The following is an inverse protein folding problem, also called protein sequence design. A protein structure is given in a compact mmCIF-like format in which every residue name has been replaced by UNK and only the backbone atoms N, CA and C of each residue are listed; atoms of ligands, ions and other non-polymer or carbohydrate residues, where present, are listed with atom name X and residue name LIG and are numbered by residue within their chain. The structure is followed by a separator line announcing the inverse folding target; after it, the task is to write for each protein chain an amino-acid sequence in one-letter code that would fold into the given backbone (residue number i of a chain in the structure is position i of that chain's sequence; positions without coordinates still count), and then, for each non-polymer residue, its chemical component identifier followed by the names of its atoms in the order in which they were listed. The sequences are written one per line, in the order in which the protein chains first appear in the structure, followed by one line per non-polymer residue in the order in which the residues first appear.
data_IF_126915159789
#
_entry.id   IF_126915159789
#
_cell.length_a   1.000
_cell.length_b   1.000
_cell.length_c   1.000
_cell.angle_alpha   90.00
_cell.angle_beta   90.00
_cell.angle_gamma   90.00
#
_symmetry.space_group_name_H-M   'P 1'
#
loop_
_entity.id
_entity.type
_entity.pdbx_description
1 polymer ?
#
# COMPACT_ATOMS: atom_id res chain seq x y z
N UNK A 1 -0.63 8.40 8.79
CA UNK A 1 -0.95 8.52 10.27
C UNK A 1 -1.76 7.08 10.69
N UNK A 2 -1.55 6.25 11.84
CA UNK A 2 -2.61 4.78 12.14
C UNK A 2 -3.93 5.56 12.72
N UNK A 3 -4.75 5.23 11.78
CA UNK A 3 -6.40 4.66 11.65
C UNK A 3 -6.46 4.76 13.32
N UNK A 4 -7.56 5.39 13.85
CA UNK A 4 -8.05 5.78 15.03
C UNK A 4 -8.33 3.64 15.34
N UNK A 5 -8.97 3.30 14.10
CA UNK A 5 -9.09 1.74 14.51
C UNK A 5 -7.46 0.67 14.86
N UNK A 6 -6.49 1.28 14.06
CA UNK A 6 -5.05 0.53 14.19
C UNK A 6 -4.87 1.08 15.67
N UNK A 7 -4.69 2.12 15.70
CA UNK A 7 -4.16 2.39 17.65
C UNK A 7 -4.78 1.80 18.29
N UNK A 8 -6.02 1.66 18.35
CA UNK A 8 -6.87 1.00 19.32
C UNK A 8 -6.78 -0.62 19.75
N UNK A 9 -7.12 -1.06 18.00
CA UNK A 9 -6.61 -2.70 18.32
C UNK A 9 -4.96 -2.48 18.64
N UNK A 10 -3.93 -1.78 17.98
CA UNK A 10 -3.04 -2.22 18.13
C UNK A 10 -2.51 -1.78 19.89
N UNK A 11 -3.20 -1.78 20.58
CA UNK A 11 -3.10 -1.22 22.16
C UNK A 11 -3.83 -2.72 22.70
N UNK A 12 -5.02 -3.21 22.37
CA UNK A 12 -5.68 -4.54 22.65
C UNK A 12 -4.58 -5.38 22.51
N UNK A 13 -4.19 -5.68 20.95
CA UNK A 13 -2.71 -6.29 20.95
C UNK A 13 -1.50 -6.70 21.61
N UNK A 14 -1.29 -5.58 22.44
CA UNK A 14 -0.22 -5.24 23.47
C UNK A 14 -0.73 -5.82 24.79
N UNK A 15 -1.79 -5.34 25.13
CA UNK A 15 -2.98 -5.91 26.25
C UNK A 15 -3.02 -7.45 26.42
N UNK A 16 -3.16 -8.21 25.07
CA UNK A 16 -3.37 -9.19 24.78
C UNK A 16 -2.08 -10.37 24.89
N UNK A 17 -0.94 -9.93 24.43
CA UNK A 17 0.31 -10.30 24.61
C UNK A 17 0.75 -10.54 25.60
N UNK A 18 0.42 -9.51 26.57
CA UNK A 18 0.90 -9.55 28.21
C UNK A 18 0.04 -10.85 28.61
N UNK A 19 -0.79 -11.69 28.14
CA UNK A 19 -1.18 -12.38 29.46
C UNK A 19 -1.38 -13.68 29.14
N UNK A 20 -0.81 -14.09 30.38
CA UNK A 20 -0.20 -15.44 31.02
C UNK A 20 -1.51 -16.62 30.90
N UNK A 21 -2.57 -16.35 31.19
CA UNK A 21 -3.56 -16.93 31.04
C UNK A 21 -4.18 -16.13 30.54
N UNK A 22 -5.69 -17.16 29.91
CA UNK A 22 -6.85 -16.82 29.33
C UNK A 22 -7.88 -17.31 29.92
N UNK A 23 -9.11 -16.40 30.54
CA UNK A 23 -9.86 -16.71 30.92
C UNK A 23 -11.21 -16.66 30.50
N UNK A 24 -12.65 -17.33 30.54
CA UNK A 24 -13.50 -16.82 29.91
C UNK A 24 -14.08 -15.26 29.76
N UNK A 25 -14.11 -14.77 31.46
CA UNK A 25 -13.74 -12.95 31.80
C UNK A 25 -13.11 -12.46 31.21
N UNK A 26 -11.68 -12.72 31.46
CA UNK A 26 -10.52 -11.94 30.45
C UNK A 26 -11.24 -11.60 28.41
N UNK A 27 -11.49 -12.74 28.21
CA UNK A 27 -11.63 -12.74 26.65
C UNK A 27 -13.16 -11.91 26.35
N UNK A 28 -14.26 -11.77 27.02
CA UNK A 28 -15.52 -11.10 27.11
C UNK A 28 -14.97 -9.65 27.27
N UNK A 29 -14.01 -9.37 28.19
CA UNK A 29 -14.04 -8.01 28.17
C UNK A 29 -12.85 -7.73 27.25
N UNK A 30 -12.00 -8.34 26.84
CA UNK A 30 -11.36 -7.67 25.26
C UNK A 30 -12.16 -7.73 24.00
N UNK A 31 -13.44 -8.73 24.07
CA UNK A 31 -14.25 -8.73 22.56
C UNK A 31 -15.38 -7.95 22.93
N UNK A 32 -15.40 -7.13 24.13
CA UNK A 32 -16.19 -5.89 24.18
C UNK A 32 -15.65 -4.79 23.91
N UNK A 33 -14.17 -4.97 24.23
CA UNK A 33 -13.36 -3.45 23.42
C UNK A 33 -12.85 -3.75 21.83
N UNK A 34 -12.67 -4.71 21.65
CA UNK A 34 -12.97 -4.89 19.87
C UNK A 34 -14.15 -4.66 19.45
N UNK A 35 -14.98 -4.91 20.10
CA UNK A 35 -16.59 -4.50 19.90
C UNK A 35 -16.82 -2.97 19.55
N UNK A 36 -16.25 -2.30 20.56
CA UNK A 36 -16.30 -0.86 20.65
C UNK A 36 -15.25 -0.44 19.63
N UNK A 37 -14.35 -0.78 19.86
CA UNK A 37 -13.31 -0.37 18.03
C UNK A 37 -14.20 -0.18 17.20
N UNK A 38 -13.97 -1.57 16.86
CA UNK A 38 -14.98 -1.71 15.26
C UNK A 38 -16.12 -0.78 15.12
N UNK A 39 -17.12 -0.64 16.00
CA UNK A 39 -18.66 0.19 15.87
C UNK A 39 -17.70 1.66 15.87
N UNK A 40 -17.00 2.01 16.66
CA UNK A 40 -16.27 3.48 16.57
C UNK A 40 -15.60 3.71 14.90
N UNK A 41 -15.50 2.55 14.72
CA UNK A 41 -14.25 2.53 13.01
C UNK A 41 -15.66 2.24 11.84
N UNK A 42 -16.80 2.48 12.10
CA UNK A 42 -18.20 2.85 11.33
C UNK A 42 -18.37 1.45 10.59
N UNK A 43 -17.93 0.60 11.10
CA UNK A 43 -17.93 -0.98 11.04
C UNK A 43 -19.38 -1.35 11.02
N UNK A 44 -20.29 -1.65 9.95
CA UNK A 44 -21.78 -2.17 10.45
C UNK A 44 -22.12 -3.20 11.49
N UNK A 45 -22.59 -2.80 11.83
CA UNK A 45 -23.68 -3.95 13.53
C UNK A 45 -23.53 -5.27 13.28
N UNK A 46 -24.24 -6.04 12.24
CA UNK A 46 -24.14 -6.99 11.37
C UNK A 46 -22.89 -7.65 11.69
N UNK A 47 -22.16 -6.97 11.24
CA UNK A 47 -20.09 -7.42 10.57
C UNK A 47 -19.94 -7.82 11.76
N UNK A 48 -20.45 -6.35 12.98
CA UNK A 48 -19.27 -6.47 14.10
C UNK A 48 -19.64 -7.14 14.85
N UNK A 49 -20.88 -8.06 15.10
CA UNK A 49 -21.80 -8.96 15.54
C UNK A 49 -21.59 -10.55 15.09
N UNK A 50 -21.38 -10.83 14.21
CA UNK A 50 -20.86 -11.90 13.56
C UNK A 50 -19.56 -12.33 13.63
N UNK A 51 -18.45 -11.30 13.74
CA UNK A 51 -17.02 -11.27 13.75
C UNK A 51 -16.56 -11.53 15.03
N UNK A 52 -17.40 -10.82 16.17
CA UNK A 52 -17.27 -11.24 17.54
C UNK A 52 -17.43 -12.26 18.11
N UNK A 53 -19.01 -12.93 17.34
CA UNK A 53 -19.33 -14.29 17.34
C UNK A 53 -17.91 -15.62 17.10
N UNK A 54 -17.77 -15.33 15.89
CA UNK A 54 -16.51 -16.03 15.02
C UNK A 54 -15.28 -16.11 16.42
N UNK A 55 -15.24 -15.23 16.64
CA UNK A 55 -13.66 -14.98 17.50
C UNK A 55 -13.75 -15.63 18.68
N UNK A 56 -15.15 -15.20 19.62
CA UNK A 56 -15.42 -15.64 20.55
C UNK A 56 -14.94 -17.36 20.50
N UNK A 57 -15.79 -17.90 19.45
CA UNK A 57 -15.92 -19.02 19.54
C UNK A 57 -14.81 -20.13 19.33
N UNK A 58 -13.64 -19.35 18.39
CA UNK A 58 -12.39 -19.60 18.50
C UNK A 58 -11.40 -19.44 19.75
N UNK A 59 -11.28 -18.34 20.24
CA UNK A 59 -10.85 -17.95 21.48
C UNK A 59 -11.26 -19.14 22.33
N UNK A 60 -12.49 -19.47 22.80
CA UNK A 60 -12.89 -20.24 24.11
C UNK A 60 -12.49 -21.82 23.30
N UNK A 61 -12.06 -22.10 22.19
CA UNK A 61 -11.85 -23.60 22.15
C UNK A 61 -10.25 -23.85 22.60
N UNK A 62 -10.53 -25.58 23.12
CA UNK A 62 -9.41 -26.29 23.85
C UNK A 62 -7.96 -25.41 23.57
N UNK A 63 -7.37 -25.61 21.90
CA UNK A 63 -6.18 -24.75 21.41
C UNK A 63 -5.92 -23.62 22.01
N UNK A 64 -6.81 -22.99 22.35
CA UNK A 64 -6.46 -21.73 23.50
C UNK A 64 -5.92 -21.66 24.61
N UNK A 65 -6.87 -22.49 25.46
CA UNK A 65 -6.95 -22.73 27.03
C UNK A 65 -6.24 -23.86 27.33
N UNK A 66 -5.26 -24.79 26.42
CA UNK A 66 -3.76 -25.48 26.54
C UNK A 66 -3.06 -24.80 25.94
N UNK A 67 -2.59 -23.87 25.35
CA UNK A 67 -1.58 -23.23 25.04
C UNK A 67 -0.82 -22.34 25.77
N UNK A 68 0.77 -22.61 25.41
CA UNK A 68 1.43 -21.35 26.31
C UNK A 68 1.98 -20.58 26.48
N UNK A 69 0.91 -19.78 25.07
CA UNK A 69 1.04 -18.61 24.64
C UNK A 69 0.17 -18.14 24.33
N UNK A 70 -1.17 -18.09 25.58
CA UNK A 70 -2.67 -17.86 24.43
C UNK A 70 -2.87 -16.59 24.13
N UNK A 71 -2.61 -15.31 24.60
CA UNK A 71 -2.15 -14.17 24.33
C UNK A 71 -1.81 -14.27 22.66
N UNK A 72 -1.24 -14.50 22.57
CA UNK A 72 -0.72 -14.82 20.97
C UNK A 72 -1.55 -15.39 20.15
N UNK A 73 -1.91 -16.69 20.79
CA UNK A 73 -3.01 -17.47 19.68
C UNK A 73 -3.99 -16.27 19.63
N UNK A 74 -4.45 -16.00 20.36
CA UNK A 74 -5.60 -14.76 20.53
C UNK A 74 -5.87 -13.62 19.68
N UNK A 75 -4.79 -13.02 19.36
CA UNK A 75 -4.03 -12.11 18.44
C UNK A 75 -4.09 -12.63 17.03
N UNK A 76 -3.39 -14.04 16.95
CA UNK A 76 -3.67 -14.33 15.56
C UNK A 76 -4.87 -15.00 14.99
N UNK A 77 -5.86 -15.34 16.02
CA UNK A 77 -7.62 -15.73 15.82
C UNK A 77 -8.09 -14.27 15.45
N UNK A 78 -7.84 -13.08 16.28
CA UNK A 78 -7.81 -12.12 15.62
C UNK A 78 -7.96 -11.76 14.53
N UNK A 79 -6.40 -11.52 14.08
CA UNK A 79 -6.44 -11.12 12.83
C UNK A 79 -6.79 -12.34 11.86
N UNK A 80 -6.72 -13.36 11.93
CA UNK A 80 -7.11 -14.41 10.85
C UNK A 80 -8.92 -13.91 10.87
N UNK A 81 -9.56 -13.80 11.79
CA UNK A 81 -11.09 -13.37 11.53
C UNK A 81 -10.99 -12.52 10.57
N UNK A 82 -10.09 -11.40 11.11
CA UNK A 82 -10.48 -9.72 10.37
C UNK A 82 -10.05 -9.61 8.82
N UNK A 83 -9.02 -10.93 8.33
CA UNK A 83 -8.43 -11.33 6.69
C UNK A 83 -9.86 -11.93 6.07
N UNK A 84 -10.28 -12.91 6.83
CA UNK A 84 -11.64 -13.73 6.57
C UNK A 84 -12.95 -12.78 6.48
N UNK A 85 -13.32 -11.54 7.05
CA UNK A 85 -14.03 -10.55 7.19
C UNK A 85 -13.87 -9.73 5.71
N UNK A 86 -12.82 -9.56 5.32
CA UNK A 86 -12.60 -8.84 4.20
C UNK A 86 -12.74 -9.50 2.71
N UNK A 87 -12.05 -11.12 3.35
CA UNK A 87 -12.12 -12.06 2.23
C UNK A 87 -10.65 -12.91 2.45
N UNK A 88 -10.75 -13.89 1.46
CA UNK A 88 -9.71 -15.13 1.64
C UNK A 88 -8.98 -14.45 0.29
N UNK A 89 -7.39 -14.53 0.74
CA UNK A 89 -6.65 -14.22 -0.28
C UNK A 89 -6.68 -12.68 -1.10
N UNK A 90 -5.86 -12.83 -2.36
CA UNK A 90 -5.52 -11.97 -3.33
C UNK A 90 -7.00 -12.25 -4.54
N UNK A 91 -7.84 -11.64 -4.79
CA UNK A 91 -8.49 -11.57 -6.25
C UNK A 91 -8.10 -10.67 -6.84
N UNK A 92 -7.60 -11.29 -7.63
CA UNK A 92 -6.86 -10.68 -9.15
C UNK A 92 -8.10 -9.90 -10.41
N UNK A 93 -7.87 -8.98 -11.15
CA UNK A 93 -8.77 -8.56 -12.02
C UNK A 93 -8.57 -9.61 -13.51
N UNK A 94 -10.40 -9.95 -13.79
CA UNK A 94 -10.57 -10.60 -14.53
C UNK A 94 -10.72 -9.98 -15.97
N UNK A 95 -9.33 -10.74 -17.01
CA UNK A 95 -9.40 -9.79 -18.47
C UNK A 95 -9.87 -11.38 -19.36
N UNK A 96 -10.79 -12.29 -18.57
CA UNK A 96 -10.46 -13.62 -19.69
C UNK A 96 -11.96 -12.99 -20.52
N UNK A 97 -11.72 -12.32 -21.71
CA UNK A 97 -12.40 -12.17 -22.38
C UNK A 97 -12.06 -12.01 -24.03
N UNK A 98 -13.09 -11.89 -24.87
CA UNK A 98 -12.44 -11.53 -26.38
C UNK A 98 -12.03 -9.92 -26.22
N UNK A 99 -10.72 -9.21 -26.40
CA UNK A 99 -10.69 -8.23 -26.67
C UNK A 99 -11.48 -6.95 -27.39
N UNK A 100 -12.01 -5.67 -27.06
CA UNK A 100 -11.39 -5.69 -25.59
C UNK A 100 -12.26 -6.09 -24.59
N UNK A 101 -11.13 -6.61 -23.54
CA UNK A 101 -12.11 -6.76 -22.19
C UNK A 101 -12.34 -5.45 -21.74
N UNK A 102 -14.12 -5.34 -21.54
CA UNK A 102 -14.99 -4.00 -20.82
C UNK A 102 -14.60 -4.27 -19.39
N UNK A 103 -14.54 -3.05 -18.80
CA UNK A 103 -14.48 -2.76 -17.41
C UNK A 103 -14.79 -1.63 -17.42
N UNK A 104 -16.40 -2.05 -16.12
CA UNK A 104 -16.84 -0.56 -15.86
C UNK A 104 -16.47 -0.20 -14.08
N UNK A 105 -16.20 1.49 -14.45
CA UNK A 105 -16.37 1.84 -12.87
C UNK A 105 -17.57 2.44 -12.53
N UNK A 106 -17.97 1.63 -11.16
CA UNK A 106 -19.39 2.16 -10.95
C UNK A 106 -19.32 2.95 -9.41
N UNK A 107 -20.05 3.84 -9.10
CA UNK A 107 -19.77 4.53 -7.28
C UNK A 107 -20.45 6.23 -7.68
N UNK A 108 -20.29 6.67 -6.27
CA UNK A 108 -20.95 7.62 -6.10
C UNK A 108 -19.90 9.28 -6.31
N UNK A 109 -20.20 10.52 -6.82
CA UNK A 109 -19.49 11.38 -6.70
C UNK A 109 -18.64 11.45 -5.32
N UNK A 110 -17.10 12.17 -5.96
CA UNK A 110 -16.15 11.67 -4.84
C UNK A 110 -15.10 10.59 -4.45
N UNK A 111 -15.77 9.24 -4.79
CA UNK A 111 -14.99 8.32 -4.93
C UNK A 111 -14.45 7.61 -5.42
N UNK A 112 -13.92 8.82 -6.15
CA UNK A 112 -12.32 8.45 -6.75
C UNK A 112 -12.22 7.63 -8.13
N UNK A 113 -13.48 7.72 -8.68
CA UNK A 113 -13.50 6.65 -10.34
C UNK A 113 -12.44 7.13 -11.35
N UNK A 114 -12.53 8.55 -11.12
CA UNK A 114 -11.93 8.92 -12.27
C UNK A 114 -10.64 8.46 -12.27
N UNK A 115 -9.80 8.70 -10.86
CA UNK A 115 -8.49 8.33 -10.58
C UNK A 115 -8.01 7.13 -10.47
N UNK A 116 -9.17 6.65 -10.04
CA UNK A 116 -8.53 4.90 -10.18
C UNK A 116 -8.67 4.28 -11.52
N UNK A 117 -9.30 5.02 -12.53
CA UNK A 117 -9.68 4.46 -13.88
C UNK A 117 -7.96 4.48 -14.40
N UNK A 118 -7.23 6.30 -14.28
CA UNK A 118 -6.15 6.09 -14.49
C UNK A 118 -5.31 5.28 -13.70
N UNK A 119 -5.08 5.07 -12.49
CA UNK A 119 -4.18 4.19 -12.00
C UNK A 119 -4.14 2.62 -12.62
N UNK A 120 -5.28 2.07 -12.80
CA UNK A 120 -5.50 0.75 -13.16
C UNK A 120 -5.30 0.66 -14.31
N UNK A 121 -5.53 1.89 -15.40
CA UNK A 121 -4.60 1.57 -16.53
C UNK A 121 -3.51 1.87 -16.50
N UNK A 122 -2.19 2.62 -16.12
CA UNK A 122 -1.24 1.98 -15.76
C UNK A 122 -0.44 0.96 -15.10
N UNK A 123 -1.29 0.22 -13.92
CA UNK A 123 -1.17 -0.61 -13.66
C UNK A 123 -1.39 -1.76 -14.70
N UNK A 124 -2.31 -1.96 -15.47
CA UNK A 124 -2.37 -2.58 -16.66
C UNK A 124 -1.41 -2.52 -17.57
N UNK A 125 -1.43 -1.55 -17.98
CA UNK A 125 0.05 -1.42 -19.06
C UNK A 125 1.34 -1.54 -18.11
N UNK A 126 1.94 -1.22 -17.45
CA UNK A 126 3.06 -1.76 -16.92
C UNK A 126 3.46 -3.01 -16.06
N UNK A 127 2.04 -3.46 -15.50
CA UNK A 127 2.28 -4.96 -14.85
C UNK A 127 1.87 -6.00 -15.74
N UNK A 128 0.90 -5.58 -16.74
CA UNK A 128 0.19 -6.57 -17.64
C UNK A 128 0.44 -6.40 -18.53
N UNK A 129 1.30 -5.39 -19.18
CA UNK A 129 1.55 -5.10 -20.90
C UNK A 129 0.68 -5.30 -21.65
N UNK A 130 -0.72 -4.56 -21.26
CA UNK A 130 -2.06 -4.80 -21.86
C UNK A 130 -2.49 -3.09 -22.56
N UNK A 131 -2.67 -3.10 -23.44
CA UNK A 131 -3.08 -2.06 -24.70
C UNK A 131 -4.22 -1.27 -24.19
N UNK A 132 -4.62 -0.61 -22.86
CA UNK A 132 -5.95 0.25 -22.52
C UNK A 132 -5.95 1.62 -23.12
N UNK A 133 -7.16 1.43 -24.08
CA UNK A 133 -8.54 2.73 -23.95
C UNK A 133 -9.18 3.30 -22.87
N UNK A 134 -9.64 4.49 -22.61
CA UNK A 134 -10.07 4.96 -21.36
C UNK A 134 -11.03 5.88 -22.32
N UNK A 135 -12.27 5.93 -21.53
CA UNK A 135 -13.39 6.66 -22.02
C UNK A 135 -14.86 7.24 -20.65
N UNK A 136 -14.44 8.34 -20.55
CA UNK A 136 -15.40 9.27 -19.91
C UNK A 136 -17.00 9.00 -20.24
N UNK A 137 -17.85 8.74 -19.97
CA UNK A 137 -19.45 8.80 -19.48
C UNK A 137 -19.90 10.06 -18.66
N UNK A 138 -18.90 10.45 -17.61
CA UNK A 138 -19.70 11.13 -16.81
C UNK A 138 -19.80 12.72 -17.91
N UNK A 139 -20.67 13.09 -18.54
CA UNK A 139 -21.15 13.93 -19.28
C UNK A 139 -21.97 15.14 -18.53
N UNK A 140 -22.30 15.30 -16.96
CA UNK A 140 -22.92 16.16 -16.31
C UNK A 140 -21.91 17.12 -15.96
N UNK A 141 -20.13 16.42 -16.05
CA UNK A 141 -19.26 17.08 -15.37
C UNK A 141 -17.91 17.83 -16.47
N UNK A 142 -18.47 18.70 -17.09
CA UNK A 142 -16.93 18.91 -18.64
C UNK A 142 -15.87 19.06 -17.77
N UNK A 143 -15.63 19.07 -16.62
CA UNK A 143 -14.21 19.19 -15.91
C UNK A 143 -13.93 17.72 -15.46
N UNK A 144 -14.56 16.76 -15.17
CA UNK A 144 -14.33 15.25 -15.22
C UNK A 144 -13.88 14.26 -16.64
N UNK A 145 -14.51 15.02 -17.63
CA UNK A 145 -14.18 14.66 -19.11
C UNK A 145 -12.40 14.74 -19.54
N UNK A 146 -12.12 16.68 -19.01
CA UNK A 146 -10.27 17.06 -19.13
C UNK A 146 -9.50 16.37 -18.24
N UNK A 147 -9.98 15.70 -17.07
CA UNK A 147 -9.79 15.47 -15.45
C UNK A 147 -9.12 13.82 -16.38
N UNK A 148 -10.13 13.57 -16.83
CA UNK A 148 -9.80 11.82 -17.08
C UNK A 148 -8.94 11.59 -18.12
N UNK A 149 -8.56 12.84 -19.13
CA UNK A 149 -8.30 12.74 -20.30
C UNK A 149 -6.29 13.20 -19.44
N UNK A 150 -6.35 14.44 -18.87
CA UNK A 150 -5.31 14.55 -18.22
C UNK A 150 -4.31 13.67 -17.67
N UNK A 151 -5.19 12.78 -16.78
CA UNK A 151 -4.54 11.59 -16.08
C UNK A 151 -4.48 10.06 -16.72
N UNK A 152 -5.14 10.23 -17.61
CA UNK A 152 -5.01 9.13 -18.53
C UNK A 152 -3.94 8.86 -19.33
N UNK A 153 -3.35 10.38 -20.30
CA UNK A 153 -2.43 10.85 -20.86
C UNK A 153 -0.97 10.52 -19.83
N UNK A 154 -0.89 10.59 -18.52
CA UNK A 154 -0.20 10.64 -17.43
C UNK A 154 0.10 9.04 -17.31
N UNK A 155 -0.59 8.16 -17.33
CA UNK A 155 -0.59 7.13 -16.88
C UNK A 155 -0.32 6.20 -18.24
N UNK A 156 0.18 6.65 -19.65
CA UNK A 156 0.45 6.17 -20.83
C UNK A 156 -1.03 5.60 -21.57
N UNK A 157 -1.76 5.48 -21.51
CA UNK A 157 -3.01 5.47 -21.89
C UNK A 157 -3.61 6.07 -22.94
N UNK A 158 -4.32 5.48 -23.78
CA UNK A 158 -5.20 6.33 -25.20
C UNK A 158 -6.37 6.91 -24.31
N UNK A 159 -6.98 7.93 -24.95
CA UNK A 159 -8.29 8.41 -24.11
C UNK A 159 -9.17 8.72 -25.17
N UNK A 160 -10.56 8.04 -25.30
CA UNK A 160 -11.51 8.19 -26.25
C UNK A 160 -12.50 9.57 -26.03
N UNK A 161 -12.38 10.09 -27.30
CA UNK A 161 -12.74 11.63 -27.01
C UNK A 161 -14.53 11.61 -26.70
N UNK A 162 -14.88 12.43 -25.84
CA UNK A 162 -16.35 12.29 -24.93
C UNK A 162 -16.85 13.88 -24.85
N UNK A 163 -17.81 14.25 -25.40
CA UNK A 163 -18.36 15.58 -25.11
C UNK A 163 -19.68 15.05 -24.27
N UNK A 164 -19.88 16.59 -23.52
CA UNK A 164 -21.02 17.04 -22.89
C UNK A 164 -22.40 16.78 -23.44
N UNK A 165 -22.79 16.82 -24.33
CA UNK A 165 -23.71 17.01 -25.44
C UNK A 165 -24.15 16.00 -25.69
N UNK A 166 -23.64 14.85 -25.55
CA UNK A 166 -23.34 13.50 -25.86
C UNK A 166 -24.02 12.31 -24.86
N UNK A 167 -24.88 11.09 -25.36
CA UNK A 167 -25.49 10.03 -24.09
C UNK A 167 -24.25 9.23 -23.81
N UNK A 168 -24.50 9.18 -22.14
CA UNK A 168 -22.89 7.82 -21.92
C UNK A 168 -23.52 6.86 -22.79
N UNK A 169 -24.30 6.22 -23.00
CA UNK A 169 -24.09 4.82 -24.15
C UNK A 169 -24.06 5.05 -25.07
N UNK A 170 -24.08 5.88 -25.65
CA UNK A 170 -24.04 6.20 -27.01
C UNK A 170 -21.82 6.12 -26.94
N UNK A 171 -21.22 7.40 -26.28
CA UNK A 171 -20.33 7.26 -25.86
C UNK A 171 -19.52 5.94 -25.45
N UNK A 172 -20.03 5.11 -24.91
CA UNK A 172 -19.62 3.77 -24.28
C UNK A 172 -19.80 3.05 -26.01
N UNK A 173 -20.66 3.02 -26.51
CA UNK A 173 -20.87 2.19 -28.14
C UNK A 173 -19.76 2.43 -28.66
N UNK A 174 -19.84 3.84 -28.76
CA UNK A 174 -18.66 4.17 -29.95
C UNK A 174 -16.92 3.70 -29.56
N UNK A 175 -16.51 4.44 -28.19
CA UNK A 175 -15.56 4.03 -27.84
C UNK A 175 -15.31 2.37 -27.65
N UNK A 176 -16.30 1.43 -27.78
CA UNK A 176 -16.28 0.07 -27.32
C UNK A 176 -16.25 -0.67 -29.29
N UNK A 177 -16.71 -0.32 -30.22
CA UNK A 177 -16.30 -0.09 -31.82
C UNK A 177 -14.75 0.68 -32.05
N UNK A 178 -14.66 1.31 -31.18
CA UNK A 178 -12.96 2.20 -31.59
C UNK A 178 -12.04 1.28 -31.04
N UNK A 179 -12.31 0.57 -29.65
CA UNK A 179 -11.20 -0.25 -28.96
C UNK A 179 -11.18 -1.68 -30.06
N UNK A 180 -12.29 -2.28 -30.44
CA UNK A 180 -12.27 -3.58 -31.43
C UNK A 180 -11.51 -3.27 -32.73
N UNK A 181 -11.63 -1.93 -33.50
CA UNK A 181 -11.48 -1.64 -34.30
C UNK A 181 -10.06 -1.08 -34.40
N UNK A 182 -8.85 -1.17 -33.33
CA UNK A 182 -7.62 -0.62 -33.16
C UNK A 182 -7.40 -1.32 -32.17
N UNK A 183 -8.06 -2.53 -31.77
CA UNK A 183 -7.14 -3.66 -31.39
C UNK A 183 -6.24 -3.44 -29.69
N UNK A 184 -7.18 -2.34 -28.85
CA UNK A 184 -7.12 -2.86 -27.68
C UNK A 184 -7.79 -3.56 -26.92
N UNK A 185 -6.69 -4.07 -26.04
CA UNK A 185 -6.62 -5.18 -24.95
C UNK A 185 -8.12 -5.10 -23.91
N UNK A 186 -8.27 -3.63 -23.30
CA UNK A 186 -8.87 -3.66 -22.36
C UNK A 186 -9.60 -2.30 -22.97
N UNK A 187 -11.22 -1.98 -22.65
CA UNK A 187 -11.74 -0.60 -22.38
C UNK A 187 -12.21 -0.28 -20.64
N UNK A 188 -11.24 0.56 -20.46
CA UNK A 188 -12.15 1.54 -18.98
C UNK A 188 -12.96 2.30 -19.03
N UNK A 189 -14.50 2.44 -18.83
CA UNK A 189 -15.25 2.85 -18.81
C UNK A 189 -15.40 3.89 -17.16
N UNK A 190 -15.29 4.73 -17.28
CA UNK A 190 -15.75 5.92 -16.12
C UNK A 190 -16.91 6.29 -16.24
N UNK A 191 -17.55 6.22 -15.41
CA UNK A 191 -19.27 6.51 -15.19
C UNK A 191 -19.39 7.77 -14.48
N UNK A 192 -21.06 8.71 -14.76
CA UNK A 192 -20.75 9.70 -13.85
C UNK A 192 -21.09 9.35 -12.29
N UNK A 193 -21.17 10.01 -11.82
CA UNK A 193 -21.00 9.42 -10.08
C UNK A 193 -21.84 11.15 -9.79
N UNK A 194 -23.46 10.45 -9.03
CA UNK A 194 -23.99 12.18 -8.49
C UNK A 194 -23.74 11.86 -6.60
N UNK A 195 -24.08 12.89 -6.14
CA UNK A 195 -23.94 13.05 -4.49
C UNK A 195 -24.72 12.24 -4.08
N UNK A 196 -25.72 11.64 -4.31
CA UNK A 196 -26.76 10.47 -4.22
C UNK A 196 -26.90 9.78 -4.69
N UNK A 197 -27.61 8.85 -4.35
CA UNK A 197 -28.37 7.43 -4.67
C UNK A 197 -29.23 7.75 -5.42
N UNK A 198 -29.84 7.87 -6.60
CA UNK A 198 -31.47 8.28 -7.28
C UNK A 198 -31.55 7.06 -8.52
N UNK A 199 -32.71 6.89 -8.73
CA UNK A 199 -32.77 6.52 -9.72
C UNK A 199 -32.64 6.45 -11.51
N UNK A 200 -32.06 7.79 -11.43
CA UNK A 200 -31.70 8.24 -12.71
C UNK A 200 -30.06 7.53 -13.16
N UNK A 201 -29.55 7.58 -12.05
CA UNK A 201 -27.90 7.58 -12.15
C UNK A 201 -28.85 5.46 -11.81
N UNK A 202 -28.90 5.11 -11.27
CA UNK A 202 -29.13 3.64 -11.54
C UNK A 202 -29.60 2.86 -12.78
N UNK A 203 -30.52 3.55 -13.40
CA UNK A 203 -30.99 3.46 -14.58
C UNK A 203 -29.36 3.61 -15.76
N UNK A 204 -29.17 4.72 -15.66
CA UNK A 204 -28.31 4.93 -16.93
C UNK A 204 -26.83 4.11 -16.46
N UNK A 205 -26.31 3.48 -15.45
CA UNK A 205 -25.35 3.03 -15.37
C UNK A 205 -25.68 1.02 -15.88
N UNK A 206 -26.48 0.66 -15.33
CA UNK A 206 -27.80 -0.47 -15.76
C UNK A 206 -28.13 -0.43 -17.70
N UNK A 207 -28.41 0.27 -17.65
CA UNK A 207 -28.30 0.68 -19.17
C UNK A 207 -26.87 0.45 -19.84
N UNK A 208 -25.94 1.05 -19.33
CA UNK A 208 -24.41 0.88 -20.12
C UNK A 208 -23.89 -0.75 -19.59
N UNK A 209 -24.56 -1.21 -18.40
CA UNK A 209 -23.79 -2.96 -18.29
C UNK A 209 -24.58 -3.63 -19.42
N UNK A 210 -25.81 -3.02 -19.41
CA UNK A 210 -26.64 -4.52 -20.36
C UNK A 210 -25.70 -4.10 -21.75
N UNK A 211 -25.36 -3.18 -21.99
CA UNK A 211 -25.28 -2.68 -23.56
C UNK A 211 -23.52 -2.84 -24.02
N UNK A 212 -22.93 -2.64 -22.59
CA UNK A 212 -21.40 -3.06 -23.07
C UNK A 212 -21.18 -4.24 -22.38
N UNK A 213 -21.71 -5.36 -21.51
CA UNK A 213 -21.44 -6.20 -21.15
C UNK A 213 -20.36 -6.46 -20.19
N UNK A 214 -19.94 -5.62 -19.74
CA UNK A 214 -18.54 -5.35 -19.29
C UNK A 214 -18.18 -6.94 -18.58
N UNK A 215 -16.73 -7.13 -18.55
CA UNK A 215 -16.64 -8.38 -18.07
C UNK A 215 -16.09 -8.27 -16.37
N UNK A 216 -15.46 -6.71 -16.09
CA UNK A 216 -15.72 -6.52 -14.62
C UNK A 216 -16.69 -4.89 -14.64
N UNK A 217 -17.27 -5.66 -13.32
CA UNK A 217 -18.00 -4.37 -12.98
C UNK A 217 -17.85 -3.35 -11.49
N UNK A 218 -16.59 -2.58 -11.34
CA UNK A 218 -15.79 -2.34 -10.17
C UNK A 218 -16.31 -1.50 -9.61
N UNK A 219 -17.28 -1.51 -8.21
CA UNK A 219 -17.36 -0.41 -7.49
C UNK A 219 -16.30 0.09 -6.70
N UNK A 220 -16.18 1.43 -7.12
CA UNK A 220 -15.38 2.21 -6.49
C UNK A 220 -15.71 2.89 -4.85
N UNK A 221 -15.16 2.90 -3.72
CA UNK A 221 -15.96 3.53 -2.72
C UNK A 221 -14.79 4.32 -1.70
N UNK A 222 -15.10 5.34 -1.54
CA UNK A 222 -14.59 5.75 -0.25
C UNK A 222 -14.31 4.96 0.93
N UNK A 223 -12.85 4.77 1.41
CA UNK A 223 -12.78 4.17 2.86
C UNK A 223 -13.46 5.15 3.98
N UNK A 224 -13.20 6.65 3.87
CA UNK A 224 -13.69 7.62 4.43
C UNK A 224 -14.86 8.13 5.19
N UNK A 225 -16.11 7.16 3.74
CA UNK A 225 -17.53 7.44 3.85
C UNK A 225 -18.39 6.84 5.29
N UNK A 226 -17.70 6.14 5.69
CA UNK A 226 -18.36 5.31 7.06
C UNK A 226 -19.63 4.57 6.47
N UNK A 227 -20.56 4.66 7.34
CA UNK A 227 -22.54 4.02 7.27
C UNK A 227 -22.44 4.11 6.09
N UNK A 228 -22.35 5.26 5.32
CA UNK A 228 -23.42 5.87 3.96
C UNK A 228 -22.46 4.74 2.82
N UNK A 229 -21.29 4.62 2.67
CA UNK A 229 -20.80 3.44 1.85
C UNK A 229 -21.31 2.23 2.72
N UNK A 230 -22.07 1.98 3.08
CA UNK A 230 -22.66 0.69 3.42
C UNK A 230 -23.94 0.84 2.84
N UNK A 231 -24.63 2.26 2.55
CA UNK A 231 -26.16 2.63 2.23
C UNK A 231 -25.73 2.36 0.62
N UNK A 232 -24.45 2.84 0.42
CA UNK A 232 -24.07 3.01 -1.10
C UNK A 232 -24.39 1.72 -1.76
N UNK A 233 -23.32 0.50 -1.19
CA UNK A 233 -22.74 -0.69 -1.19
C UNK A 233 -24.34 -1.84 -1.63
N UNK A 234 -25.01 -1.54 -0.83
CA UNK A 234 -26.40 -2.29 -0.58
C UNK A 234 -27.11 -1.91 -2.12
N UNK A 235 -27.40 -0.38 -2.81
CA UNK A 235 -27.67 0.12 -3.88
C UNK A 235 -27.02 -0.34 -4.68
N UNK A 236 -25.91 -0.17 -5.14
CA UNK A 236 -25.35 -0.72 -6.08
C UNK A 236 -25.30 -2.27 -6.48
N UNK A 237 -25.01 -3.24 -5.38
CA UNK A 237 -25.32 -4.92 -5.53
C UNK A 237 -26.86 -4.48 -5.75
N UNK A 238 -28.06 -4.10 -5.47
CA UNK A 238 -29.14 -4.19 -6.10
C UNK A 238 -29.45 -4.09 -7.29
N UNK A 239 -28.75 -2.72 -7.98
CA UNK A 239 -28.59 -2.66 -9.63
C UNK A 239 -27.52 -3.18 -10.04
N UNK A 240 -26.23 -3.64 -9.79
CA UNK A 240 -25.54 -4.06 -10.85
C UNK A 240 -25.29 -5.68 -9.93
N UNK A 241 -24.31 -6.54 -11.29
CA UNK A 241 -23.56 -8.00 -10.90
C UNK A 241 -21.91 -6.71 -10.55
N UNK A 242 -22.06 -6.69 -9.43
CA UNK A 242 -20.81 -6.35 -8.84
C UNK A 242 -19.65 -7.11 -9.00
N UNK A 243 -18.68 -7.12 -9.31
CA UNK A 243 -17.22 -8.20 -9.49
C UNK A 243 -16.30 -8.13 -8.92
N UNK A 244 -15.99 -6.76 -8.33
CA UNK A 244 -15.00 -6.47 -7.53
C UNK A 244 -15.29 -4.73 -7.25
N UNK A 245 -14.72 -4.69 -5.05
CA UNK A 245 -14.55 -3.50 -5.02
C UNK A 245 -13.39 -2.68 -5.31
N UNK A 246 -13.15 -1.20 -5.48
CA UNK A 246 -11.89 -0.82 -5.17
C UNK A 246 -12.30 0.08 -3.62
N UNK A 247 -11.31 0.10 -3.07
CA UNK A 247 -11.59 0.77 -1.76
C UNK A 247 -10.32 2.42 -1.99
N UNK A 248 -10.82 3.32 -1.74
CA UNK A 248 -10.07 4.80 -1.92
C UNK A 248 -9.60 5.40 -0.84
N UNK A 249 -8.79 5.98 -0.99
CA UNK A 249 -8.18 6.83 -0.22
C UNK A 249 -7.82 6.66 1.48
N UNK A 250 -7.07 5.30 1.26
CA UNK A 250 -6.39 4.21 2.59
C UNK A 250 -5.30 4.88 2.76
N UNK A 251 -5.04 6.65 2.36
CA UNK A 251 -3.95 6.99 3.09
C UNK A 251 -4.45 8.50 4.11
N UNK A 252 -5.52 8.19 3.79
CA UNK A 252 -6.84 9.38 4.55
C UNK A 252 -6.47 9.01 5.94
N UNK A 253 -6.85 9.88 6.81
CA UNK A 253 -7.56 9.41 8.23
C UNK A 253 -8.94 8.33 8.23
N UNK A 254 -8.88 7.32 7.67
CA UNK A 254 -10.18 6.67 7.51
C UNK A 254 -10.05 5.63 8.37
N UNK A 255 -11.31 5.34 9.17
CA UNK A 255 -11.62 4.56 10.27
C UNK A 255 -11.56 3.06 10.09
N UNK A 256 -11.12 2.70 8.77
CA UNK A 256 -10.70 1.68 8.04
C UNK A 256 -11.65 0.56 8.44
N UNK A 257 -12.89 0.86 8.95
CA UNK A 257 -14.44 -0.26 8.93
C UNK A 257 -15.00 -0.24 7.52
N UNK A 258 -14.82 0.64 6.74
CA UNK A 258 -15.52 0.32 5.69
C UNK A 258 -15.41 -1.29 4.49
N UNK A 259 -13.51 -1.27 4.68
CA UNK A 259 -13.57 -2.46 3.92
C UNK A 259 -14.04 -4.07 4.54
N UNK A 260 -13.97 -3.96 5.86
CA UNK A 260 -15.49 -4.82 6.29
C UNK A 260 -16.27 -5.18 6.04
N UNK A 261 -17.13 -3.57 6.10
CA UNK A 261 -18.11 -3.73 5.97
C UNK A 261 -18.69 -3.82 4.44
N UNK A 262 -18.39 -3.38 3.64
CA UNK A 262 -18.90 -3.45 1.81
C UNK A 262 -18.77 -4.44 1.41
N UNK A 263 -17.06 -5.19 1.53
CA UNK A 263 -17.28 -6.74 1.51
C UNK A 263 -18.20 -7.38 1.76
N UNK A 264 -18.63 -7.64 3.15
CA UNK A 264 -19.64 -8.86 3.60
C UNK A 264 -21.24 -8.04 2.60
N UNK A 265 -21.20 -6.81 2.65
CA UNK A 265 -23.18 -6.65 2.12
C UNK A 265 -22.67 -6.90 0.40
N UNK A 266 -21.60 -6.43 -0.01
CA UNK A 266 -21.68 -6.78 -1.86
C UNK A 266 -21.63 -8.22 -2.05
N UNK A 267 -20.51 -8.95 -1.08
CA UNK A 267 -20.31 -10.25 -1.46
C UNK A 267 -19.32 -10.30 -2.18
N UNK A 268 -18.94 -9.30 -3.13
CA UNK A 268 -18.16 -9.28 -3.82
C UNK A 268 -16.50 -8.82 -3.60
N UNK A 269 -15.35 -9.85 -4.24
CA UNK A 269 -14.28 -9.64 -3.94
C UNK A 269 -13.37 -7.53 -3.64
N UNK A 270 -12.51 -8.11 -2.56
CA UNK A 270 -12.44 -6.37 -3.05
C UNK A 270 -10.94 -6.93 -3.25
N UNK A 271 -10.57 -5.97 -4.77
CA UNK A 271 -9.49 -6.23 -5.71
C UNK A 271 -8.61 -5.27 -5.63
N UNK A 272 -8.68 -4.27 -5.26
CA UNK A 272 -7.54 -3.05 -5.27
C UNK A 272 -7.84 -1.75 -4.20
N UNK A 273 -6.66 -1.37 -3.80
CA UNK A 273 -6.72 -0.15 -2.53
C UNK A 273 -5.93 1.08 -3.04
N UNK A 274 -6.34 1.81 -2.88
CA UNK A 274 -5.96 3.07 -3.48
C UNK A 274 -5.21 3.76 -2.10
N UNK A 275 -3.98 3.82 -1.79
CA UNK A 275 -3.10 3.95 -0.96
C UNK A 275 -2.24 5.57 -0.98
N UNK A 276 -2.63 6.06 -1.72
CA UNK A 276 -2.21 7.47 -2.05
C UNK A 276 -2.79 8.23 -3.09
N UNK A 277 -2.43 9.72 -3.71
CA UNK A 277 -3.09 10.35 -4.61
C UNK A 277 -2.66 9.92 -5.65
N UNK A 278 -1.26 10.12 -6.19
CA UNK A 278 -0.01 9.21 -6.77
C UNK A 278 -0.75 8.22 -8.46
N UNK A 279 -0.39 8.12 -9.18
CA UNK A 279 -1.11 7.34 -9.96
C UNK A 279 -0.11 5.73 -9.54
N UNK A 280 0.89 6.02 -8.70
CA UNK A 280 1.66 4.71 -8.20
C UNK A 280 0.57 4.47 -7.17
N UNK A 281 -0.13 4.89 -6.31
CA UNK A 281 -0.56 4.73 -5.47
C UNK A 281 -2.00 3.78 -5.65
N UNK A 282 -1.89 2.82 -6.20
CA UNK A 282 -2.89 1.34 -6.40
C UNK A 282 -2.40 0.29 -6.52
N UNK A 283 -2.23 -0.59 -5.19
CA UNK A 283 -2.41 -1.99 -4.91
C UNK A 283 -3.34 -2.73 -4.66
N UNK A 284 -2.86 -4.00 -5.00
CA UNK A 284 -3.74 -5.34 -5.20
C UNK A 284 -3.61 -5.30 -3.81
N UNK A 285 -5.08 -5.75 -3.65
CA UNK A 285 -5.83 -5.82 -1.78
C UNK A 285 -5.66 -7.66 -1.67
N UNK A 286 -4.80 -7.44 -0.15
CA UNK A 286 -4.67 -8.03 0.10
C UNK A 286 -4.76 -8.29 1.50
N UNK A 287 -6.22 -9.29 1.99
CA UNK A 287 -6.78 -9.07 3.26
C UNK A 287 -5.93 -9.21 4.23
N UNK A 288 -4.84 -10.19 4.79
CA UNK A 288 -4.15 -10.50 5.11
C UNK A 288 -2.99 -9.90 5.94
N UNK A 289 -2.52 -9.17 4.61
CA UNK A 289 -1.76 -7.61 5.08
C UNK A 289 -2.69 -6.92 5.56
N UNK A 290 -3.76 -6.61 5.22
CA UNK A 290 -4.21 -5.13 5.70
C UNK A 290 -5.00 -5.45 7.07
N UNK A 291 -5.57 -6.82 7.32
CA UNK A 291 -5.67 -7.18 8.91
C UNK A 291 -4.06 -6.99 10.02
N UNK A 292 -3.17 -7.19 9.17
CA UNK A 292 -1.53 -7.43 9.55
C UNK A 292 -1.53 -5.43 10.39
N UNK A 293 -2.01 -4.78 9.41
CA UNK A 293 -1.86 -2.97 9.08
C UNK A 293 -2.97 -2.38 10.09
N UNK A 294 -4.10 -2.90 10.19
CA UNK A 294 -5.25 -2.01 11.28
C UNK A 294 -5.04 -3.10 12.26
N UNK A 295 -4.09 -4.25 12.93
CA UNK A 295 -3.96 -4.41 14.20
C UNK A 295 -2.74 -3.98 14.88
N UNK A 296 -1.85 -2.94 13.64
CA UNK A 296 -0.32 -2.64 14.15
C UNK A 296 0.50 -3.05 14.00
N UNK A 297 0.36 -4.80 13.57
CA UNK A 297 1.41 -5.85 13.08
C UNK A 297 2.69 -5.22 12.38
N UNK A 298 1.97 -4.26 11.36
CA UNK A 298 2.95 -3.64 10.47
C UNK A 298 2.58 -4.59 8.74
N UNK A 299 3.49 -3.99 7.91
CA UNK A 299 3.62 -4.91 6.67
C UNK A 299 5.01 -5.15 6.37
N UNK A 300 5.14 -6.45 6.93
CA UNK A 300 7.22 -6.59 6.55
C UNK A 300 7.15 -6.97 5.25
N UNK A 301 5.88 -7.84 4.77
CA UNK A 301 6.43 -8.50 3.46
C UNK A 301 6.52 -7.23 2.60
N UNK A 302 5.11 -6.33 2.76
CA UNK A 302 5.76 -5.16 1.40
C UNK A 302 6.58 -4.45 1.31
N UNK A 303 7.39 -4.19 3.09
CA UNK A 303 8.34 -3.39 3.54
C UNK A 303 9.36 -4.49 2.38
N UNK A 304 9.33 -5.64 2.94
CA UNK A 304 10.51 -6.53 1.91
C UNK A 304 10.49 -6.47 0.40
N UNK A 305 9.45 -6.41 0.15
CA UNK A 305 9.08 -6.13 -1.63
C UNK A 305 9.42 -4.92 -2.03
N UNK A 306 9.50 -4.20 -1.58
CA UNK A 306 9.50 -2.57 -1.89
C UNK A 306 10.77 -2.54 -1.45
N UNK A 307 11.56 -3.18 -0.67
CA UNK A 307 13.12 -3.04 -0.57
C UNK A 307 13.34 -4.13 -1.66
N UNK A 308 13.05 -4.81 -2.07
CA UNK A 308 13.70 -5.80 -2.67
C UNK A 308 13.60 -5.19 -4.27
N UNK A 309 12.75 -4.52 -4.66
CA UNK A 309 11.67 -4.05 -5.60
C UNK A 309 12.89 -2.69 -6.21
N UNK A 310 13.03 -1.70 -5.05
CA UNK A 310 13.63 -0.48 -5.02
C UNK A 310 15.61 -0.84 -4.89
N UNK A 311 16.00 -2.33 -4.78
CA UNK A 311 16.98 -2.56 -4.88
C UNK A 311 17.69 -2.92 -6.23
N UNK A 312 18.43 -2.01 -7.04
CA UNK A 312 19.23 -1.99 -8.10
C UNK A 312 20.74 -3.29 -7.93
N UNK A 313 19.72 -4.50 -8.74
CA UNK A 313 20.83 -5.41 -8.12
C UNK A 313 22.09 -5.26 -8.42
N UNK A 314 22.30 -4.41 -9.68
CA UNK A 314 23.69 -4.04 -10.02
C UNK A 314 24.64 -3.27 -9.04
N UNK A 315 24.09 -2.69 -8.51
CA UNK A 315 24.79 -1.49 -7.25
C UNK A 315 25.00 -2.30 -6.68
N UNK A 316 24.12 -3.18 -5.58
CA UNK A 316 24.47 -3.79 -5.27
C UNK A 316 24.97 -5.05 -5.19
N UNK A 317 25.52 -5.57 -6.43
CA UNK A 317 26.29 -6.09 -6.81
C UNK A 317 28.00 -5.20 -6.81
N UNK A 318 27.87 -4.08 -7.28
CA UNK A 318 29.23 -3.48 -7.52
C UNK A 318 29.77 -3.19 -5.79
N UNK A 319 28.24 -3.08 -4.95
CA UNK A 319 28.81 -2.18 -3.73
C UNK A 319 29.73 -3.97 -3.03
N UNK A 320 29.06 -4.57 -3.21
CA UNK A 320 29.81 -5.97 -2.32
C UNK A 320 31.21 -6.30 -3.06
N UNK A 321 31.17 -6.25 -4.57
CA UNK A 321 32.23 -6.51 -4.97
C UNK A 321 33.40 -5.31 -4.76
N UNK A 322 33.07 -4.71 -4.63
CA UNK A 322 34.22 -3.19 -3.87
C UNK A 322 34.48 -3.38 -2.36
N UNK A 323 33.70 -3.96 -1.45
CA UNK A 323 33.60 -4.20 -0.10
C UNK A 323 34.55 -5.59 -0.14
N UNK A 324 34.52 -6.36 -0.94
CA UNK A 324 35.58 -7.11 -1.19
C UNK A 324 36.31 -7.53 -1.89
N UNK A 325 37.17 -6.74 -3.10
CA UNK A 325 38.18 -6.04 -3.37
C UNK A 325 38.98 -4.96 -2.26
N UNK A 326 38.35 -4.08 -1.61
CA UNK A 326 38.84 -3.19 -0.48
C UNK A 326 39.06 -2.12 -1.21
N UNK A 327 38.19 -1.98 -1.78
CA UNK A 327 38.16 -0.74 -2.67
C UNK A 327 36.95 0.04 -1.53
N UNK A 328 37.55 0.83 -1.15
CA UNK A 328 36.93 1.83 0.20
C UNK A 328 35.44 2.51 -0.06
N UNK A 329 33.91 2.14 0.75
CA UNK A 329 32.95 2.76 0.34
C UNK A 329 33.07 4.40 0.28
N UNK A 330 33.02 4.91 -0.97
CA UNK A 330 33.51 6.28 -1.37
C UNK A 330 31.37 7.44 -1.46
N UNK A 331 31.94 8.71 -1.74
CA UNK A 331 30.44 9.06 -1.23
C UNK A 331 29.76 8.96 -2.55
N UNK A 332 30.03 9.10 -3.39
CA UNK A 332 29.71 8.32 -4.73
C UNK A 332 28.17 7.37 -4.69
N UNK A 333 28.87 6.40 -3.58
CA UNK A 333 28.14 5.23 -3.01
C UNK A 333 26.89 5.75 -2.27
N UNK A 334 27.45 6.57 -1.53
CA UNK A 334 26.80 7.12 -0.42
C UNK A 334 25.59 7.64 -1.31
N UNK A 335 26.14 8.96 -2.49
CA UNK A 335 25.17 9.15 -2.80
C UNK A 335 23.98 8.35 -3.81
N UNK A 336 24.64 7.27 -4.19
CA UNK A 336 23.60 6.44 -4.66
C UNK A 336 22.73 5.52 -4.09
N UNK A 337 23.20 5.71 -2.26
CA UNK A 337 22.15 5.02 -1.71
C UNK A 337 20.65 5.69 -0.96
N UNK A 338 21.38 7.14 -1.11
CA UNK A 338 20.20 8.62 -0.49
C UNK A 338 19.70 8.27 -2.20
N UNK A 339 19.69 8.60 -2.91
CA UNK A 339 18.82 8.33 -4.52
C UNK A 339 17.94 7.33 -4.74
N UNK A 340 18.50 5.89 -4.33
CA UNK A 340 17.41 4.45 -4.05
C UNK A 340 16.53 4.60 -3.16
N UNK A 341 17.02 5.33 -1.94
CA UNK A 341 16.24 5.63 -0.51
C UNK A 341 14.95 6.73 -1.35
N UNK A 342 15.46 7.27 -1.97
CA UNK A 342 14.27 8.63 -2.67
C UNK A 342 13.29 7.67 -3.30
N UNK A 343 14.16 7.02 -4.11
CA UNK A 343 12.93 5.75 -5.32
C UNK A 343 12.01 5.46 -4.68
N UNK A 344 12.59 4.73 -3.53
CA UNK A 344 11.99 3.62 -2.72
C UNK A 344 10.72 4.18 -1.84
N UNK A 345 10.49 5.57 -2.19
CA UNK A 345 9.04 6.29 -1.71
C UNK A 345 9.79 7.15 -0.30
N UNK A 346 10.83 7.38 -0.18
CA UNK A 346 11.41 8.00 1.07
C UNK A 346 11.22 7.45 2.14
N UNK A 347 11.74 8.20 3.18
CA UNK A 347 11.86 7.04 4.72
C UNK A 347 10.68 7.56 5.14
N UNK A 348 9.58 8.67 4.72
CA UNK A 348 7.97 8.05 4.95
C UNK A 348 7.34 6.94 5.10
N UNK A 349 7.20 6.30 3.43
CA UNK A 349 6.80 5.05 2.89
C UNK A 349 8.00 4.13 3.63
N UNK A 350 8.57 4.23 4.37
CA UNK A 350 9.01 2.88 4.75
C UNK A 350 8.78 2.78 6.21
N UNK A 351 8.69 4.28 7.21
CA UNK A 351 8.13 4.15 8.26
C UNK A 351 6.26 3.91 8.59
N UNK A 352 5.41 4.11 7.36
CA UNK A 352 4.26 3.77 7.35
C UNK A 352 4.05 2.08 7.08
N UNK A 353 5.18 1.49 7.12
CA UNK A 353 5.14 -0.35 7.27
C UNK A 353 5.46 -0.80 7.76
N UNK A 354 6.24 -0.31 8.75
CA UNK A 354 6.81 -0.33 10.30
C UNK A 354 5.89 -0.92 11.14
N UNK A 355 6.05 -1.80 11.99
CA UNK A 355 5.20 -2.15 13.01
C UNK A 355 5.33 -1.10 14.20
N UNK A 356 4.03 -0.81 15.01
CA UNK A 356 4.00 0.18 16.15
C UNK A 356 5.28 0.54 16.89
N UNK A 357 5.11 -0.46 16.98
CA UNK A 357 6.40 -1.13 18.41
C UNK A 357 7.81 -0.39 17.93
N UNK A 358 8.28 -0.56 16.94
CA UNK A 358 9.42 0.27 16.41
C UNK A 358 9.30 1.31 16.09
N UNK A 359 8.40 1.79 15.34
CA UNK A 359 8.20 3.46 15.10
C UNK A 359 7.90 4.43 16.64
N UNK A 360 7.29 3.44 17.62
CA UNK A 360 7.20 4.11 18.78
C UNK A 360 8.42 4.10 19.41
N UNK A 361 9.53 3.75 19.73
CA UNK A 361 10.94 3.41 20.00
C UNK A 361 11.71 4.50 18.93
N UNK A 362 11.33 4.95 18.24
CA UNK A 362 12.19 5.93 16.96
C UNK A 362 11.58 7.29 17.42
N UNK A 363 10.90 7.70 18.28
CA UNK A 363 10.29 8.87 19.08
C UNK A 363 9.52 9.46 17.64
N UNK A 364 9.32 10.44 17.96
CA UNK A 364 8.36 11.62 16.83
C UNK A 364 9.67 12.35 16.13
N UNK A 365 10.15 11.61 15.48
CA UNK A 365 10.79 12.31 14.16
C UNK A 365 10.35 12.92 13.03
N UNK A 366 10.30 14.29 13.07
CA UNK A 366 9.70 15.06 12.39
C UNK A 366 10.61 14.68 11.14
N UNK A 367 9.06 14.09 9.95
CA UNK A 367 9.68 13.37 9.02
C UNK A 367 10.17 14.33 7.85
N UNK A 368 9.18 15.96 7.89
CA UNK A 368 10.34 17.11 7.19
C UNK A 368 10.66 17.55 7.54
N UNK A 369 11.74 17.51 8.80
CA UNK A 369 12.85 17.84 8.72
C UNK A 369 13.89 16.48 8.43
N UNK A 370 13.39 15.30 8.49
CA UNK A 370 14.35 14.23 7.92
C UNK A 370 14.60 14.07 6.60
N UNK A 371 13.05 14.49 5.74
CA UNK A 371 13.68 14.89 4.63
C UNK A 371 14.58 15.64 3.88
N UNK A 372 13.94 16.73 4.53
CA UNK A 372 14.81 18.18 4.33
C UNK A 372 16.73 17.86 4.34
N UNK A 373 17.30 17.35 5.59
CA UNK A 373 18.38 16.83 6.09
C UNK A 373 18.85 15.87 4.64
N UNK A 374 17.98 14.92 4.42
CA UNK A 374 18.86 13.99 3.29
C UNK A 374 18.52 15.51 2.16
N UNK A 375 17.65 15.87 1.70
CA UNK A 375 18.29 16.54 0.72
C UNK A 375 19.05 17.46 0.41
N UNK A 376 19.53 17.63 1.64
CA UNK A 376 20.84 18.89 2.02
C UNK A 376 21.71 18.01 1.90
N UNK A 377 21.70 17.13 1.97
CA UNK A 377 23.23 16.36 1.99
C UNK A 377 23.44 15.67 0.73
N UNK A 378 22.50 14.78 -0.32
CA UNK A 378 22.61 15.15 -1.71
C UNK A 378 23.04 16.47 -2.00
N UNK A 379 22.65 17.50 -2.17
CA UNK A 379 22.91 18.95 -2.58
C UNK A 379 24.46 19.19 -2.15
N UNK A 380 24.77 18.28 -0.74
CA UNK A 380 26.78 18.94 -0.34
C UNK A 380 27.18 17.84 -1.31
N UNK A 381 26.73 16.78 -1.35
CA UNK A 381 27.35 15.87 -2.38
C UNK A 381 27.76 15.88 -3.97
N UNK A 382 26.73 16.42 -4.40
CA UNK A 382 26.48 17.21 -5.71
C UNK A 382 27.23 18.18 -6.21
N UNK A 383 27.90 19.10 -5.23
CA UNK A 383 28.07 20.30 -5.22
C UNK A 383 29.72 20.34 -5.10
N UNK A 384 30.42 18.77 -5.24
CA UNK A 384 31.80 18.12 -4.88
C UNK A 384 32.07 17.82 -6.21
N UNK A 385 33.43 18.01 -6.56
CA UNK A 385 33.96 17.22 -8.09
C UNK A 385 33.48 15.78 -7.85
N UNK A 386 34.19 15.00 -9.04
CA UNK A 386 34.43 14.25 -8.75
C UNK A 386 34.90 13.09 -8.50
N UNK A 387 36.50 14.09 -8.12
CA UNK A 387 37.78 13.66 -7.61
C UNK A 387 37.24 13.83 -5.71
N UNK A 388 36.85 14.67 -5.37
CA UNK A 388 36.63 14.61 -4.10
C UNK A 388 35.83 13.58 -3.53
N UNK A 389 34.07 13.28 -4.42
CA UNK A 389 33.62 12.68 -4.33
C UNK A 389 34.13 11.10 -4.08
N UNK A 390 35.04 10.63 -5.02
CA UNK A 390 36.08 9.52 -4.84
C UNK A 390 37.06 9.43 -3.66
N UNK A 391 37.90 10.45 -3.23
CA UNK A 391 38.66 10.81 -2.52
C UNK A 391 38.40 12.37 -1.55
N UNK A 392 37.58 11.49 -0.56
CA UNK A 392 37.63 12.80 0.33
C UNK A 392 38.28 13.44 1.26
N UNK A 393 39.64 12.63 1.80
CA UNK A 393 40.92 13.33 2.29
C UNK A 393 41.56 14.73 1.50
N UNK A 394 40.62 14.54 0.23
CA UNK A 394 41.22 15.91 -0.63
C UNK A 394 40.00 17.03 -0.04
N UNK A 395 39.51 16.64 0.69
CA UNK A 395 38.16 17.89 0.80
C UNK A 395 38.91 19.03 2.39
N UNK A 396 39.63 19.96 2.27
CA UNK A 396 40.17 20.80 2.92
C UNK A 396 39.19 22.12 3.28
N UNK A 397 40.04 22.74 4.30
CA UNK A 397 39.19 24.32 4.39
C UNK A 397 38.29 24.96 2.99
N UNK A 398 39.46 25.09 2.18
CA UNK A 398 38.74 26.32 0.82
C UNK A 398 37.57 25.16 -0.15
N UNK A 399 38.06 24.17 0.15
CA UNK A 399 37.32 23.29 -0.66
C UNK A 399 35.78 22.88 -0.16
N UNK A 400 35.59 23.09 1.64
CA UNK A 400 34.40 22.86 2.04
C UNK A 400 33.64 24.27 2.15
N UNK A 401 34.70 25.86 2.09
CA UNK A 401 33.86 26.60 2.00
C UNK A 401 33.28 26.86 0.45
N UNK A 402 33.55 26.45 -0.81
CA UNK A 402 33.42 26.21 -2.08
C UNK A 402 31.92 25.42 -1.84
N UNK A 403 32.21 24.06 -1.44
CA UNK A 403 31.26 23.15 -1.48
C UNK A 403 29.74 23.64 -0.28
N UNK A 404 30.36 24.02 0.43
CA UNK A 404 29.18 24.94 1.47
C UNK A 404 28.81 25.91 0.46
N UNK A 405 29.03 26.60 -0.02
CA UNK A 405 28.52 28.00 -1.08
C UNK A 405 27.90 27.30 -2.29
N UNK A 406 28.57 26.13 -2.98
CA UNK A 406 27.68 25.82 -4.17
C UNK A 406 26.23 24.32 -3.49
N UNK A 407 26.15 24.11 -2.33
CA UNK A 407 24.72 23.70 -2.07
C UNK A 407 24.28 24.29 -0.82
N UNK A 408 24.09 26.00 -0.83
CA UNK A 408 23.61 26.75 -0.05
C UNK A 408 23.59 26.57 1.23
N UNK A 409 24.69 26.33 1.93
CA UNK A 409 24.78 25.79 3.56
C UNK A 409 25.73 25.73 4.03
N UNK A 410 25.90 26.00 5.68
CA UNK A 410 26.65 26.53 6.48
C UNK A 410 28.11 25.26 6.11
N UNK A 411 29.40 25.60 6.33
CA UNK A 411 31.04 25.08 6.35
C UNK A 411 30.41 23.96 7.48
N UNK A 412 29.63 24.02 8.60
CA UNK A 412 29.11 23.05 9.67
C UNK A 412 28.54 21.94 9.21
N UNK A 413 27.92 22.07 8.20
CA UNK A 413 26.83 21.12 7.88
C UNK A 413 27.83 20.26 7.04
N UNK A 414 28.95 20.94 5.87
CA UNK A 414 30.14 19.58 5.15
C UNK A 414 30.82 18.93 6.09
N UNK A 415 31.37 19.30 7.15
CA UNK A 415 32.16 18.94 8.12
C UNK A 415 31.42 18.00 9.32
N UNK A 416 29.82 17.83 9.28
CA UNK A 416 28.93 17.09 10.05
C UNK A 416 28.50 16.11 8.75
N UNK A 417 28.54 16.30 7.41
CA UNK A 417 28.52 14.97 7.06
C UNK A 417 29.41 14.03 6.28
N UNK A 418 30.74 14.68 6.45
CA UNK A 418 32.13 13.86 6.04
C UNK A 418 32.48 13.34 7.63
N UNK A 419 32.04 13.72 8.31
CA UNK A 419 32.01 12.93 9.99
C UNK A 419 31.16 11.63 10.03
N UNK A 420 29.62 12.04 9.44
CA UNK A 420 29.27 11.30 9.72
C UNK A 420 29.05 9.85 8.05
N UNK A 421 29.99 10.25 7.37
CA UNK A 421 30.68 9.24 5.93
C UNK A 421 31.64 8.71 6.56
N UNK A 422 33.02 9.57 7.68
CA UNK A 422 33.89 8.33 7.96
C UNK A 422 33.51 7.57 9.42
N UNK A 423 32.34 7.53 9.83
CA UNK A 423 31.69 6.73 11.01
C UNK A 423 31.06 5.59 10.27
N UNK A 424 30.79 6.06 8.68
CA UNK A 424 29.82 4.55 8.26
C UNK A 424 31.01 3.75 7.32
N UNK A 425 32.25 4.59 6.99
CA UNK A 425 33.27 3.64 6.76
C UNK A 425 33.85 2.96 7.80
N UNK A 426 33.93 3.57 8.73
CA UNK A 426 34.57 2.41 10.15
C UNK A 426 33.60 1.66 9.85
N UNK A 427 32.21 1.52 10.37
CA UNK A 427 31.39 0.81 10.84
C UNK A 427 31.59 -0.44 9.30
N UNK A 428 31.68 -0.21 8.23
CA UNK A 428 31.55 -1.00 7.03
C UNK A 428 32.79 -1.78 7.43
N UNK A 429 34.19 -1.24 7.62
CA UNK A 429 35.55 -1.70 7.92
C UNK A 429 35.20 -2.64 8.66
N UNK A 430 34.87 -2.37 10.01
CA UNK A 430 34.39 -3.24 11.02
C UNK A 430 33.70 -4.43 10.78
N UNK A 431 32.53 -4.25 9.83
CA UNK A 431 31.81 -5.98 9.54
C UNK A 431 32.36 -6.56 8.29
N UNK A 432 33.97 -5.84 7.73
CA UNK A 432 34.71 -6.82 6.98
C UNK A 432 35.15 -8.04 7.84
N UNK A 433 35.33 -7.69 9.11
CA UNK A 433 36.00 -8.93 10.39
C UNK A 433 35.11 -10.05 10.90
N UNK A 434 34.06 -10.22 10.29
CA UNK A 434 33.34 -11.45 11.11
C UNK A 434 32.38 -11.02 12.05
N UNK A 435 32.71 -9.25 12.35
CA UNK A 435 31.55 -8.52 13.47
C UNK A 435 30.23 -8.47 13.04
N UNK A 436 29.51 -8.67 11.69
CA UNK A 436 28.20 -9.07 11.36
C UNK A 436 27.59 -10.73 12.64
N UNK A 437 28.57 -11.23 12.38
CA UNK A 437 27.79 -12.51 13.00
C UNK A 437 28.17 -12.80 14.52
N UNK A 438 29.25 -11.35 15.38
CA UNK A 438 29.16 -11.30 16.43
C UNK A 438 28.14 -10.41 17.13
N UNK A 439 27.61 -9.60 16.40
CA UNK A 439 26.77 -8.31 15.90
C UNK A 439 25.31 -8.92 16.78
N UNK A 440 24.84 -10.00 15.26
CA UNK A 440 23.81 -10.48 15.35
C UNK A 440 23.80 -11.63 16.78
N UNK A 441 24.67 -12.48 17.30
CA UNK A 441 24.91 -13.17 18.02
C UNK A 441 24.66 -12.15 19.55
N UNK A 442 24.90 -11.00 20.02
CA UNK A 442 24.71 -10.04 20.90
C UNK A 442 23.66 -9.54 20.90
N UNK A 443 22.84 -9.15 19.73
CA UNK A 443 21.56 -8.61 19.86
C UNK A 443 20.26 -9.86 20.01
N UNK A 444 20.50 -10.87 20.06
CA UNK A 444 19.74 -12.08 20.37
C UNK A 444 19.07 -12.53 19.10
N UNK A 445 19.35 -11.79 18.00
CA UNK A 445 19.03 -11.91 16.89
C UNK A 445 18.33 -13.71 16.34
N UNK A 446 19.15 -14.37 16.85
CA UNK A 446 19.46 -16.25 16.24
C UNK A 446 18.32 -16.89 16.84
N UNK A 447 17.49 -16.27 18.28
CA UNK A 447 16.41 -17.40 19.24
C UNK A 447 15.38 -16.36 18.15
N UNK A 448 15.12 -15.11 17.81
CA UNK A 448 13.96 -15.00 16.89
C UNK A 448 14.06 -15.42 15.88
N UNK A 449 14.79 -15.19 15.15
CA UNK A 449 14.60 -16.09 13.76
C UNK A 449 14.37 -17.47 13.64
N UNK A 450 15.03 -18.15 14.60
CA UNK A 450 15.14 -19.74 14.56
C UNK A 450 13.56 -19.99 14.94
N UNK A 451 12.89 -18.89 15.93
CA UNK A 451 11.23 -18.79 16.04
C UNK A 451 10.24 -18.91 14.90
N UNK A 452 10.80 -17.83 14.22
CA UNK A 452 10.25 -17.24 13.17
C UNK A 452 9.88 -18.88 11.86
N UNK A 453 10.94 -19.51 11.86
CA UNK A 453 11.13 -20.40 11.04
C UNK A 453 11.46 -22.28 11.19
N UNK A 454 11.08 -22.06 12.58
CA UNK A 454 10.27 -23.33 12.37
C UNK A 454 9.03 -23.99 13.03
N UNK A 455 8.35 -23.63 11.94
CA UNK A 455 6.69 -24.48 11.81
C UNK A 455 6.77 -25.27 10.14
N UNK A 456 6.80 -26.44 9.65
CA UNK A 456 6.70 -27.34 9.56
C UNK A 456 6.49 -27.55 7.59
N UNK A 457 7.05 -28.02 7.03
CA UNK A 457 7.31 -27.92 6.00
C UNK A 457 8.41 -28.69 5.06
N UNK A 458 8.66 -29.65 4.82
CA UNK A 458 10.10 -30.37 4.27
C UNK A 458 10.28 -30.00 2.91
N UNK A 459 11.63 -29.78 2.55
CA UNK A 459 12.65 -28.99 1.34
C UNK A 459 12.05 -30.46 0.59
N UNK A 460 11.42 -29.80 -0.70
CA UNK A 460 12.06 -30.98 -1.39
C UNK A 460 13.51 -31.53 -2.16
N UNK A 461 13.58 -32.49 -2.35
CA UNK A 461 15.07 -32.75 -2.89
C UNK A 461 14.80 -32.38 -4.35
N UNK A 462 15.91 -32.08 -4.87
CA UNK A 462 16.14 -31.61 -6.43
C UNK A 462 17.40 -32.93 -6.64
N UNK A 463 16.38 -33.41 -7.77
CA UNK A 463 17.39 -34.33 -8.44
C UNK A 463 18.21 -33.62 -9.22
N UNK A 464 19.40 -34.65 -9.11
CA UNK A 464 20.68 -34.47 -10.43
C UNK A 464 20.74 -33.50 -11.46
#
# INVERSE_FOLDING_TARGET
MASALTEKLSRLVKEMRGQARITESNVQDMLREVRMALLEADVALPVVRDFIARVKEKALGQEVLSSLQPGQVLVSIVNAELAATMGEGVSDINLNAQPPAVILMAGLQGAGKTTTTAKLAKHLIEKRKKKVLTVSGDVYRPAAIEQLKTVTAQAGAEWFPSTPDQKPLDIGRAALDYAKRHFFDVLLVDTAGRLAIDEVLMREIQELHGALKPVETLFVVDAMQGQDAINTAKAFKEALPLTGIVLTKLDGDSRGGAALSVRQITGAPIKFAGVSEKLDGLEVFDAQRHAGRVLGMGDIVALVEQVTAGVDMEAAQRLAAKVKSGDGFDLNDFLGQIQQMKQMGGLSSLMDKLPSQLTAKAGQVDMDKAEREVRRKEGIICSMTAKERAKPELIKATRKKRIAMGAGVQVQEVNRLLKEFEQMQDMMKKMKGGGLMKMMKRMGGMKAMKGMMGGGGGMPKLPF
#
